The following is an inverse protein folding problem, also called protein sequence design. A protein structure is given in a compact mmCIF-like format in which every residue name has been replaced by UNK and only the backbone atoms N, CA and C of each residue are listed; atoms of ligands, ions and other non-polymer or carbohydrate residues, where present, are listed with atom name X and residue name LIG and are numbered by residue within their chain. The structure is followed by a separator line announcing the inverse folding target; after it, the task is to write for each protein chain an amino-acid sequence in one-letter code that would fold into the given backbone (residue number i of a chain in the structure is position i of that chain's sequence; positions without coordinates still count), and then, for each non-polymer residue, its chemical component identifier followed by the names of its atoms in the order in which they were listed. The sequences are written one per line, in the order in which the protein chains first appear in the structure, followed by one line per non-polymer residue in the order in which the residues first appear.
data_IF_343330531268
#
_entry.id   IF_343330531268
#
_cell.length_a   1.000
_cell.length_b   1.000
_cell.length_c   1.000
_cell.angle_alpha   90.00
_cell.angle_beta   90.00
_cell.angle_gamma   90.00
#
_symmetry.space_group_name_H-M   'P 1'
#
loop_
_entity.id
_entity.type
_entity.pdbx_description
1 polymer ?
#
# COMPACT_ATOMS: atom_id res chain seq x y z
N UNK A 1 15.14 -5.80 34.94
CA UNK A 1 14.89 -6.65 33.51
C UNK A 1 14.41 -5.14 32.30
N UNK A 2 15.11 -4.64 31.85
CA UNK A 2 15.33 -3.59 31.01
C UNK A 2 14.28 -4.61 29.81
N UNK A 3 12.95 -3.90 29.81
CA UNK A 3 12.39 -4.34 28.80
C UNK A 3 12.87 -3.84 27.16
N UNK A 4 13.65 -4.41 26.69
CA UNK A 4 13.83 -4.06 25.17
C UNK A 4 12.68 -3.57 24.86
N UNK A 5 12.13 -1.77 24.50
CA UNK A 5 11.36 -1.40 23.55
C UNK A 5 11.83 -1.95 22.03
N UNK A 6 11.65 -2.91 21.67
CA UNK A 6 11.35 -2.74 20.44
C UNK A 6 11.60 -1.84 19.60
N UNK A 7 12.69 -1.49 18.60
CA UNK A 7 12.65 -0.22 18.34
C UNK A 7 12.15 -0.77 17.02
N UNK A 8 11.43 0.14 16.59
CA UNK A 8 10.61 0.09 15.31
C UNK A 8 11.51 0.39 14.42
N UNK A 9 11.71 -0.83 12.99
CA UNK A 9 12.56 -0.67 12.28
C UNK A 9 12.54 0.51 10.87
N UNK A 10 13.49 1.21 10.59
CA UNK A 10 13.07 2.09 9.98
C UNK A 10 12.53 1.44 8.75
N UNK A 11 11.68 2.79 8.06
CA UNK A 11 11.08 2.13 6.11
C UNK A 11 12.21 2.44 5.39
N UNK A 12 12.03 2.12 4.33
CA UNK A 12 12.67 2.33 3.39
C UNK A 12 13.00 3.70 2.95
N UNK A 13 11.99 4.35 3.11
CA UNK A 13 12.04 5.84 2.71
C UNK A 13 12.67 6.65 3.90
N UNK A 14 12.22 6.53 5.01
CA UNK A 14 13.17 6.74 6.08
C UNK A 14 14.34 6.63 6.32
N UNK A 15 14.92 5.79 5.73
CA UNK A 15 16.59 5.28 5.79
C UNK A 15 16.88 6.35 4.64
N UNK A 16 16.25 6.14 3.52
CA UNK A 16 16.69 6.67 2.52
C UNK A 16 17.09 8.54 3.01
N UNK A 17 15.84 8.86 3.71
CA UNK A 17 15.60 9.84 3.66
C UNK A 17 16.43 10.91 5.11
N UNK A 18 16.99 10.06 6.00
CA UNK A 18 17.22 10.31 7.28
C UNK A 18 19.24 10.62 7.02
N UNK A 19 19.71 11.14 6.15
CA UNK A 19 21.32 11.27 5.87
C UNK A 19 21.36 12.82 6.86
N UNK A 20 22.04 12.62 7.96
CA UNK A 20 22.87 13.64 8.64
C UNK A 20 23.79 14.32 7.79
N UNK A 21 23.56 15.81 7.87
CA UNK A 21 24.84 16.11 7.21
C UNK A 21 24.78 16.10 5.30
N UNK A 22 23.78 15.49 4.73
CA UNK A 22 23.26 15.79 3.39
C UNK A 22 22.15 16.40 2.71
N UNK A 23 22.36 17.32 1.47
CA UNK A 23 21.04 17.37 1.10
C UNK A 23 20.26 16.59 0.46
N UNK A 24 19.22 16.33 0.90
CA UNK A 24 17.82 15.60 0.21
C UNK A 24 17.47 16.78 -0.77
N UNK A 25 16.73 15.77 -1.93
CA UNK A 25 16.11 16.63 -2.87
C UNK A 25 14.85 15.44 -3.58
N UNK A 26 13.68 16.64 -3.54
CA UNK A 26 12.63 15.55 -3.63
C UNK A 26 11.89 16.06 -4.81
N UNK A 27 11.53 15.55 -5.77
CA UNK A 27 10.53 15.52 -6.71
C UNK A 27 9.18 14.81 -6.83
N UNK A 28 8.03 15.69 -6.70
CA UNK A 28 7.03 15.30 -6.94
C UNK A 28 6.28 14.75 -8.24
N UNK A 29 6.03 14.08 -8.58
CA UNK A 29 4.92 13.96 -9.78
C UNK A 29 3.41 13.41 -9.73
N UNK A 30 2.59 14.38 -9.50
CA UNK A 30 0.89 13.81 -9.32
C UNK A 30 0.54 12.86 -10.28
N UNK A 31 -0.15 12.31 -9.49
CA UNK A 31 -0.85 11.23 -10.44
C UNK A 31 -1.95 11.06 -10.02
N UNK A 32 -3.07 10.66 -10.34
CA UNK A 32 -4.60 10.11 -10.77
C UNK A 32 -4.73 9.32 -9.61
N UNK A 33 -5.97 10.19 -8.27
CA UNK A 33 -6.39 9.96 -7.13
C UNK A 33 -6.78 8.81 -7.40
N UNK A 34 -6.69 7.59 -6.35
CA UNK A 34 -6.95 6.12 -6.65
C UNK A 34 -8.36 6.23 -5.39
N UNK A 35 -9.35 6.20 -6.56
CA UNK A 35 -10.87 6.33 -5.74
C UNK A 35 -11.15 4.47 -5.28
N UNK A 36 -11.24 4.74 -3.59
CA UNK A 36 -11.64 4.42 -2.76
C UNK A 36 -13.31 3.86 -2.25
N UNK A 37 -14.07 2.85 -2.19
CA UNK A 37 -15.35 2.65 -1.82
C UNK A 37 -16.25 4.23 -1.44
N UNK A 38 -15.08 4.47 -0.12
CA UNK A 38 -15.87 5.76 0.90
C UNK A 38 -14.80 6.64 0.66
N UNK A 39 -14.10 6.56 0.19
CA UNK A 39 -13.07 8.30 -0.41
C UNK A 39 -12.00 7.82 -0.78
N UNK A 40 -11.47 8.87 -1.37
CA UNK A 40 -10.85 9.35 -2.45
C UNK A 40 -8.96 9.23 -1.71
N UNK A 41 -8.28 8.58 -1.96
CA UNK A 41 -6.58 8.70 -1.67
C UNK A 41 -6.07 9.85 -2.89
N UNK A 42 -5.17 11.06 -2.45
CA UNK A 42 -4.19 11.27 -3.39
C UNK A 42 -2.74 10.73 -3.43
N UNK A 43 -2.33 10.60 -4.80
CA UNK A 43 -1.24 9.86 -5.03
C UNK A 43 -0.15 10.65 -5.75
N UNK A 44 0.88 10.37 -5.50
CA UNK A 44 2.43 11.01 -6.28
C UNK A 44 3.27 9.90 -6.83
N UNK A 45 3.97 10.08 -7.74
CA UNK A 45 5.57 9.32 -7.50
C UNK A 45 6.47 10.46 -6.47
N UNK A 46 6.96 9.79 -5.98
CA UNK A 46 8.22 10.84 -5.31
C UNK A 46 9.41 10.34 -5.87
N UNK A 47 10.29 11.04 -6.28
CA UNK A 47 11.90 10.87 -6.44
C UNK A 47 12.68 11.98 -5.61
N UNK A 48 13.61 10.69 -5.05
CA UNK A 48 14.35 11.52 -3.84
C UNK A 48 15.64 11.04 -4.11
N UNK A 49 17.01 12.06 -4.06
CA UNK A 49 17.97 12.29 -4.51
C UNK A 49 19.05 12.43 -3.25
N UNK A 50 19.43 11.66 -2.80
CA UNK A 50 20.15 12.04 -1.09
C UNK A 50 21.56 11.76 -1.96
N UNK A 51 22.59 13.06 -2.05
CA UNK A 51 24.13 12.93 -2.69
C UNK A 51 24.07 11.97 -3.76
N UNK A 52 24.85 10.96 -4.01
CA UNK A 52 25.15 10.61 -5.38
C UNK A 52 23.49 9.13 -5.67
N UNK A 53 22.55 9.23 -4.53
CA UNK A 53 21.87 7.86 -4.48
C UNK A 53 20.67 8.68 -4.70
N UNK A 54 20.05 8.06 -5.71
CA UNK A 54 18.42 8.24 -6.06
C UNK A 54 17.47 7.02 -5.96
N UNK A 55 16.08 7.25 -5.13
CA UNK A 55 14.99 6.10 -5.46
C UNK A 55 13.70 6.73 -5.47
N UNK A 56 13.13 6.00 -6.04
CA UNK A 56 11.96 6.08 -6.60
C UNK A 56 10.59 5.52 -5.50
N UNK A 57 9.75 6.75 -5.30
CA UNK A 57 8.57 5.58 -4.17
C UNK A 57 6.92 6.32 -4.35
N UNK A 58 6.09 5.16 -4.36
CA UNK A 58 4.79 5.88 -4.79
C UNK A 58 4.30 6.43 -3.19
N UNK A 59 3.74 7.67 -3.28
CA UNK A 59 2.88 7.98 -2.08
C UNK A 59 1.54 8.00 -2.27
N UNK A 60 1.06 7.51 -1.07
CA UNK A 60 -0.79 7.18 -1.07
C UNK A 60 -1.00 8.27 0.23
N UNK A 61 -1.61 9.03 0.07
CA UNK A 61 -2.28 9.98 1.22
C UNK A 61 -3.59 9.99 1.06
N UNK A 62 -4.03 10.11 2.81
CA UNK A 62 -5.68 9.81 2.65
C UNK A 62 -6.07 10.19 4.18
N UNK A 63 -6.87 10.88 4.59
CA UNK A 63 -7.51 10.94 5.96
C UNK A 63 -8.17 10.20 6.46
N UNK A 64 -7.92 9.13 7.06
CA UNK A 64 -9.01 8.07 7.59
C UNK A 64 -10.18 9.30 8.67
N UNK A 65 -11.59 8.93 8.43
CA UNK A 65 -12.48 9.28 9.26
C UNK A 65 -12.27 9.15 11.10
N UNK A 66 -11.98 10.34 11.29
CA UNK A 66 -12.10 10.74 12.81
C UNK A 66 -10.06 10.33 13.34
N UNK A 67 -9.46 10.25 12.03
CA UNK A 67 -7.98 10.28 12.18
C UNK A 67 -7.44 11.32 11.42
N UNK A 68 -6.50 11.63 12.07
CA UNK A 68 -5.13 12.24 11.39
C UNK A 68 -5.06 11.66 9.50
N UNK A 69 -4.49 12.45 8.92
CA UNK A 69 -3.94 12.08 7.84
C UNK A 69 -2.84 11.04 7.86
N UNK A 70 -3.17 10.04 6.99
CA UNK A 70 -2.40 8.83 7.29
C UNK A 70 -1.06 9.01 5.25
N UNK A 71 -0.16 8.36 5.32
CA UNK A 71 0.81 8.37 4.47
C UNK A 71 1.61 6.93 4.39
N UNK A 72 1.33 6.15 3.30
CA UNK A 72 2.29 5.61 2.79
C UNK A 72 3.25 5.85 1.57
N UNK A 73 4.65 5.58 1.54
CA UNK A 73 5.64 5.74 1.08
C UNK A 73 6.45 4.15 0.88
N UNK A 74 5.87 3.63 -0.71
CA UNK A 74 6.24 2.26 -1.27
C UNK A 74 7.46 2.22 -2.12
N UNK A 75 8.92 1.82 -1.95
CA UNK A 75 9.33 2.03 -2.73
C UNK A 75 9.72 0.68 -3.50
N UNK A 76 9.92 1.43 -4.99
CA UNK A 76 10.15 0.91 -6.47
C UNK A 76 10.07 -0.56 -6.05
N UNK A 77 10.70 -1.67 -6.21
CA UNK A 77 10.96 -2.66 -6.08
C UNK A 77 9.72 -3.42 -5.05
N UNK A 78 9.37 -2.51 -3.74
CA UNK A 78 8.05 -3.43 -3.36
C UNK A 78 6.70 -2.95 -4.14
N UNK A 79 6.82 -2.24 -4.59
CA UNK A 79 5.43 -2.11 -5.90
C UNK A 79 5.53 -2.70 -6.63
N UNK A 80 6.52 -3.63 -7.65
CA UNK A 80 6.23 -4.47 -8.00
C UNK A 80 5.82 -5.73 -7.61
N UNK A 81 6.35 -5.90 -6.25
CA UNK A 81 5.89 -6.94 -5.69
C UNK A 81 4.90 -7.08 -5.18
N UNK A 82 3.97 -5.79 -4.74
CA UNK A 82 2.83 -5.58 -4.18
C UNK A 82 1.61 -5.74 -5.64
N UNK A 83 2.05 -5.46 -6.92
CA UNK A 83 1.47 -5.24 -8.21
C UNK A 83 1.24 -7.18 -8.35
N UNK A 84 2.76 -7.78 -8.32
CA UNK A 84 2.64 -8.85 -8.61
C UNK A 84 1.34 -9.80 -7.87
N UNK A 85 1.16 -9.76 -6.56
CA UNK A 85 1.03 -10.38 -5.26
C UNK A 85 -0.58 -10.07 -5.51
N UNK A 86 -0.79 -8.74 -6.26
CA UNK A 86 -2.48 -8.17 -6.17
C UNK A 86 -3.14 -8.73 -7.11
N UNK A 87 -2.04 -9.21 -8.88
CA UNK A 87 -2.73 -9.88 -9.75
C UNK A 87 -2.77 -11.66 -9.22
N UNK A 88 -2.38 -11.85 -8.26
CA UNK A 88 -2.45 -13.36 -7.89
C UNK A 88 -3.16 -13.54 -7.04
N UNK A 89 -3.57 -12.48 -5.98
CA UNK A 89 -4.78 -12.16 -4.90
C UNK A 89 -5.93 -12.29 -6.10
N UNK A 90 -6.22 -11.52 -7.20
CA UNK A 90 -7.37 -11.33 -8.03
C UNK A 90 -8.19 -12.78 -8.10
N UNK A 91 -7.04 -13.55 -9.01
CA UNK A 91 -6.67 -14.92 -9.67
C UNK A 91 -7.19 -15.57 -8.19
N UNK A 92 -6.94 -15.73 -7.08
CA UNK A 92 -7.42 -16.54 -6.05
C UNK A 92 -8.89 -16.04 -5.89
N UNK A 93 -8.97 -14.67 -5.92
CA UNK A 93 -10.46 -14.40 -5.03
C UNK A 93 -11.55 -14.60 -6.33
N UNK A 94 -11.38 -15.07 -7.73
CA UNK A 94 -12.33 -15.50 -8.59
C UNK A 94 -12.54 -17.08 -8.34
N UNK A 95 -12.22 -17.85 -7.58
CA UNK A 95 -12.36 -19.27 -7.41
C UNK A 95 -12.16 -19.43 -5.79
N UNK A 96 -12.06 -18.73 -4.58
CA UNK A 96 -11.94 -18.77 -3.38
C UNK A 96 -13.38 -18.24 -2.97
N UNK A 97 -13.69 -19.33 -2.04
CA UNK A 97 -15.10 -18.78 -1.07
C UNK A 97 -14.50 -19.13 0.48
N UNK A 98 -15.65 -19.47 1.57
CA UNK A 98 -15.36 -19.07 2.63
C UNK A 98 -14.93 -20.81 3.05
N UNK A 99 -15.38 -21.76 2.60
CA UNK A 99 -15.26 -23.27 2.86
C UNK A 99 -16.67 -23.52 3.64
N UNK A 100 -16.22 -24.17 5.07
CA UNK A 100 -16.85 -24.45 5.83
C UNK A 100 -16.63 -23.32 7.41
N UNK A 101 -15.60 -21.98 6.30
CA UNK A 101 -15.27 -20.61 7.62
C UNK A 101 -16.45 -20.06 7.09
N UNK A 102 -16.78 -19.24 8.22
CA UNK A 102 -17.29 -18.13 8.41
C UNK A 102 -16.88 -16.89 7.99
N UNK A 103 -15.63 -16.68 7.76
CA UNK A 103 -15.21 -15.93 7.04
C UNK A 103 -13.70 -16.47 6.79
N UNK A 104 -12.87 -16.00 5.48
CA UNK A 104 -11.79 -16.06 4.91
C UNK A 104 -11.44 -14.69 4.64
N UNK A 105 -9.49 -14.64 4.74
CA UNK A 105 -8.79 -13.65 4.26
C UNK A 105 -7.73 -13.71 3.75
N UNK A 106 -7.34 -13.40 2.26
CA UNK A 106 -5.92 -13.57 1.65
C UNK A 106 -5.15 -11.94 1.81
N UNK A 107 -4.19 -12.01 2.37
CA UNK A 107 -3.30 -10.76 2.55
C UNK A 107 -2.00 -10.73 2.17
N UNK A 108 -1.52 -9.81 1.55
CA UNK A 108 -0.11 -9.64 1.29
C UNK A 108 0.71 -8.60 1.95
N UNK A 109 1.65 -8.87 2.65
CA UNK A 109 2.42 -7.25 3.45
C UNK A 109 3.73 -6.82 2.83
N UNK A 110 3.91 -5.97 2.73
CA UNK A 110 5.65 -5.44 2.23
C UNK A 110 6.00 -5.11 3.99
N UNK A 111 7.81 -4.91 3.83
CA UNK A 111 8.16 -4.91 4.86
C UNK A 111 8.02 -3.77 5.70
N UNK A 112 7.33 -2.44 5.22
CA UNK A 112 7.21 -1.39 5.94
C UNK A 112 6.18 -1.10 6.52
N UNK A 113 5.59 -2.47 6.50
CA UNK A 113 4.15 -2.47 7.46
C UNK A 113 2.61 -2.54 6.40
N UNK A 114 2.64 -1.49 4.72
CA UNK A 114 1.61 -1.62 4.22
C UNK A 114 0.97 -2.81 3.67
N UNK A 115 -0.44 -3.56 3.70
CA UNK A 115 -0.77 -4.58 3.22
C UNK A 115 -1.94 -4.52 2.35
N UNK A 116 -1.96 -5.46 1.14
CA UNK A 116 -3.25 -4.99 0.29
C UNK A 116 -3.72 -7.03 0.74
N UNK A 117 -5.03 -7.17 -0.03
CA UNK A 117 -5.81 -8.21 0.52
C UNK A 117 -7.08 -8.25 0.10
N UNK A 118 -8.16 -9.10 0.28
CA UNK A 118 -9.28 -9.28 0.26
C UNK A 118 -9.68 -10.25 0.93
N UNK A 119 -11.46 -9.82 2.19
CA UNK A 119 -11.91 -11.45 3.07
C UNK A 119 -13.06 -11.32 2.29
N UNK A 120 -13.50 -12.60 2.55
CA UNK A 120 -15.09 -13.01 2.25
C UNK A 120 -15.47 -13.73 3.62
N UNK A 121 -16.58 -12.96 3.74
CA UNK A 121 -17.51 -13.29 4.81
C UNK A 121 -18.69 -13.93 4.32
N UNK A 122 -19.18 -14.90 5.17
CA UNK A 122 -20.43 -15.62 4.38
C UNK A 122 -21.27 -15.19 5.76
N UNK A 123 -22.51 -15.19 5.29
CA UNK A 123 -23.87 -15.03 5.89
C UNK A 123 -24.73 -16.28 5.97
N UNK A 124 -26.20 -16.00 6.38
CA UNK A 124 -27.05 -17.17 5.82
C UNK A 124 -27.75 -17.54 5.22
N UNK A 125 -27.27 -16.65 4.11
CA UNK A 125 -27.76 -17.12 2.38
C UNK A 125 -26.29 -17.59 1.42
N UNK A 126 -24.90 -17.70 2.44
CA UNK A 126 -24.01 -18.07 1.61
C UNK A 126 -22.96 -16.75 1.65
N UNK A 127 -21.64 -17.12 1.16
CA UNK A 127 -20.81 -16.43 0.87
C UNK A 127 -21.45 -15.33 -0.05
N UNK A 128 -20.57 -13.99 0.80
CA UNK A 128 -20.43 -12.30 0.05
C UNK A 128 -19.21 -12.40 -0.96
N UNK A 129 -19.69 -11.03 -1.74
CA UNK A 129 -18.34 -10.78 -2.45
C UNK A 129 -17.00 -10.45 -2.04
N UNK A 130 -15.79 -10.84 -2.48
CA UNK A 130 -14.83 -10.14 -1.88
C UNK A 130 -14.78 -9.12 -2.00
N UNK A 131 -14.17 -8.29 -0.23
CA UNK A 131 -14.03 -6.97 -0.36
C UNK A 131 -12.78 -6.66 -0.24
N UNK A 132 -12.06 -5.93 -0.97
CA UNK A 132 -10.56 -5.52 -1.49
C UNK A 132 -10.57 -4.37 -0.18
N UNK A 133 -8.69 -4.48 -0.36
CA UNK A 133 -8.57 -3.46 0.77
C UNK A 133 -6.99 -2.97 0.74
N UNK A 134 -6.46 -1.94 1.12
CA UNK A 134 -5.17 -1.23 1.20
C UNK A 134 -4.91 -0.91 2.61
N UNK A 135 -4.41 -1.54 3.18
CA UNK A 135 -3.79 -0.49 4.36
C UNK A 135 -2.58 -0.18 4.58
N UNK A 136 -2.88 1.63 4.69
CA UNK A 136 -1.12 1.53 4.68
C UNK A 136 -0.84 1.63 6.71
N UNK A 137 0.13 1.93 6.65
CA UNK A 137 1.39 1.67 8.02
C UNK A 137 0.87 0.47 8.95
N UNK A 138 0.31 -0.28 8.45
CA UNK A 138 -0.07 -1.46 9.34
C UNK A 138 -1.25 -1.12 10.76
N UNK A 139 -1.05 -1.84 11.69
CA UNK A 139 -2.45 -1.43 12.80
C UNK A 139 -2.50 -0.43 12.57
N UNK A 140 -1.79 1.06 13.15
CA UNK A 140 -2.19 2.25 13.72
C UNK A 140 -2.54 3.27 12.33
N UNK A 141 -2.56 2.43 10.97
CA UNK A 141 -2.80 3.35 9.69
C UNK A 141 -4.10 2.84 9.31
N UNK A 142 -4.84 3.87 8.51
CA UNK A 142 -5.80 3.83 7.85
C UNK A 142 -5.62 2.74 6.69
N UNK A 143 -7.05 2.32 6.57
CA UNK A 143 -7.61 1.40 5.43
C UNK A 143 -8.64 1.34 4.11
N UNK A 144 -8.37 1.66 3.36
CA UNK A 144 -9.07 1.90 1.95
C UNK A 144 -9.54 0.81 1.84
N UNK A 145 -11.20 0.30 1.42
CA UNK A 145 -12.19 -0.39 0.66
C UNK A 145 -12.28 -0.26 -0.55
N UNK A 146 -12.21 -1.30 -1.54
CA UNK A 146 -12.86 -1.05 -3.17
C UNK A 146 -13.58 -2.76 -3.09
N UNK A 147 -14.62 -2.42 -3.90
CA UNK A 147 -14.81 -3.55 -4.50
C UNK A 147 -14.55 -4.66 -5.38
N UNK A 148 -13.42 -4.11 -6.06
CA UNK A 148 -12.74 -4.75 -7.57
C UNK A 148 -11.11 -4.06 -6.80
N UNK A 149 -10.49 -5.22 -7.29
CA UNK A 149 -8.61 -4.55 -7.22
C UNK A 149 -8.24 -3.85 -8.38
N UNK A 150 -9.22 -3.64 -9.35
CA UNK A 150 -8.87 -2.66 -10.44
C UNK A 150 -8.56 -1.31 -10.38
N UNK A 151 -9.08 -0.83 -9.68
CA UNK A 151 -8.27 0.54 -9.16
C UNK A 151 -7.07 0.91 -8.62
N UNK A 152 -6.71 -0.25 -7.52
CA UNK A 152 -5.59 -0.67 -7.15
C UNK A 152 -4.24 -1.27 -8.41
N UNK A 153 -4.45 -1.64 -9.07
CA UNK A 153 -4.18 -2.45 -10.32
C UNK A 153 -3.56 -1.26 -11.42
N UNK A 154 -4.66 -0.13 -11.51
CA UNK A 154 -4.12 0.95 -12.56
C UNK A 154 -3.38 2.26 -11.61
N UNK A 155 -3.31 2.23 -10.31
CA UNK A 155 -2.42 2.61 -9.64
C UNK A 155 -0.89 2.66 -9.49
N UNK A 156 -1.12 1.08 -9.48
CA UNK A 156 0.09 0.48 -9.51
C UNK A 156 0.80 0.68 -10.64
N UNK A 157 -0.01 0.38 -11.63
CA UNK A 157 0.37 0.13 -13.08
C UNK A 157 1.10 1.19 -13.45
N UNK A 158 -0.10 2.09 -12.83
CA UNK A 158 0.23 3.90 -13.65
C UNK A 158 1.86 4.30 -12.95
N UNK A 159 2.10 4.20 -11.62
CA UNK A 159 3.10 4.60 -10.30
C UNK A 159 4.06 3.84 -11.03
N UNK A 160 4.38 2.37 -11.62
CA UNK A 160 5.37 1.89 -12.21
C UNK A 160 5.71 2.59 -13.78
N UNK A 161 4.93 2.71 -14.29
CA UNK A 161 5.04 3.17 -15.45
C UNK A 161 6.05 4.52 -15.41
N UNK A 162 5.48 5.37 -14.40
CA UNK A 162 5.95 6.91 -14.21
C UNK A 162 7.47 6.69 -13.66
N UNK A 163 8.06 6.04 -12.61
CA UNK A 163 8.87 5.41 -12.07
C UNK A 163 10.12 5.09 -13.22
N UNK A 164 9.59 4.27 -14.17
CA UNK A 164 10.27 3.74 -15.45
C UNK A 164 10.84 4.85 -16.21
N UNK A 165 9.70 5.84 -16.60
CA UNK A 165 9.94 7.33 -17.55
C UNK A 165 11.39 8.12 -16.55
N UNK A 166 10.96 7.97 -14.95
CA UNK A 166 11.74 9.08 -14.50
C UNK A 166 12.91 8.76 -14.01
N UNK A 167 13.51 7.35 -14.00
CA UNK A 167 14.78 7.26 -13.47
C UNK A 167 16.43 7.87 -13.87
#
# INVERSE_FOLDING_TARGET
FAQELDKKEQTTFEKFTSSIGSIVKFYDYTMPKLPGSYQAATVEVRKVISGSQSNCFLHIEFTPYQRSTQSAFIAADDLVEMKKALEELKVLASTDGTGEADYMENKFRIKDGSYIGYYIQKNKSGDKEPTWYFNINGYNGGTLFFKTPDALLDCFTGAIAKIDAIK
#
